data_IF_219934460791
#
_entry.id   IF_219934460791
#
_cell.length_a   1.000
_cell.length_b   1.000
_cell.length_c   1.000
_cell.angle_alpha   90.00
_cell.angle_beta   90.00
_cell.angle_gamma   90.00
#
_symmetry.space_group_name_H-M   'P 1'
#
loop_
_entity.id
_entity.type
_entity.pdbx_description
1 polymer ?
#
# COMPACT_ATOMS: atom_id res chain seq x y z
N UNK A 1 21.14 -0.28 33.65
CA UNK A 1 21.65 -0.64 32.44
C UNK A 1 20.51 -1.31 31.52
N UNK A 2 19.85 -0.13 30.79
CA UNK A 2 19.13 -0.13 29.92
C UNK A 2 18.97 -1.62 28.95
N UNK A 3 18.67 -2.54 28.42
CA UNK A 3 18.95 -3.60 27.56
C UNK A 3 18.35 -3.03 26.48
N UNK A 4 19.16 -2.94 25.24
CA UNK A 4 19.10 -2.61 24.26
C UNK A 4 18.22 -3.97 23.24
N UNK A 5 16.83 -3.67 23.60
CA UNK A 5 15.68 -3.82 22.63
C UNK A 5 16.13 -3.99 20.87
N UNK A 6 17.06 -4.55 20.27
CA UNK A 6 17.33 -4.81 19.16
C UNK A 6 16.08 -5.23 18.48
N UNK A 7 15.46 -4.71 17.39
CA UNK A 7 14.22 -5.58 16.56
C UNK A 7 14.52 -6.78 16.06
N UNK A 8 13.84 -7.60 16.08
CA UNK A 8 13.91 -9.22 15.46
C UNK A 8 13.01 -9.28 14.16
N UNK A 9 13.82 -9.65 13.41
CA UNK A 9 13.67 -9.71 12.07
C UNK A 9 13.73 -11.29 11.78
N UNK A 10 12.12 -11.58 11.16
CA UNK A 10 12.14 -12.93 10.32
C UNK A 10 12.56 -13.14 8.98
N UNK A 11 13.29 -13.72 8.67
CA UNK A 11 13.73 -14.01 7.16
C UNK A 11 13.26 -14.97 6.76
N UNK A 12 12.62 -15.07 5.42
CA UNK A 12 11.84 -15.81 4.40
C UNK A 12 12.97 -15.85 3.09
N UNK A 13 14.03 -17.08 2.72
CA UNK A 13 14.28 -16.97 1.52
C UNK A 13 14.34 -18.27 0.97
N UNK A 14 14.32 -18.52 -0.44
CA UNK A 14 14.29 -19.92 -1.31
C UNK A 14 15.90 -20.57 -1.51
N UNK A 15 16.83 -19.66 -1.54
CA UNK A 15 17.95 -20.11 -1.83
C UNK A 15 19.09 -20.15 -0.19
N UNK A 16 19.55 -21.10 -0.62
CA UNK A 16 20.49 -20.89 0.91
C UNK A 16 21.87 -19.55 0.60
N UNK A 17 22.21 -18.93 -0.55
CA UNK A 17 22.76 -17.83 -1.03
C UNK A 17 22.15 -16.59 -0.52
N UNK A 18 20.96 -17.08 -0.78
CA UNK A 18 20.12 -15.69 -0.34
C UNK A 18 19.96 -15.15 1.24
N UNK A 19 19.51 -16.65 1.80
CA UNK A 19 19.72 -16.41 3.08
C UNK A 19 20.70 -15.87 3.92
N UNK A 20 21.99 -16.33 3.51
CA UNK A 20 23.06 -15.54 4.33
C UNK A 20 23.29 -14.70 3.68
N UNK A 21 23.27 -14.04 2.14
CA UNK A 21 23.57 -12.84 2.20
C UNK A 21 22.69 -11.57 3.19
N UNK A 22 21.17 -11.93 3.02
CA UNK A 22 20.48 -11.13 4.09
C UNK A 22 20.75 -11.65 5.41
N UNK A 23 21.26 -12.75 5.92
CA UNK A 23 21.38 -12.82 7.30
C UNK A 23 22.69 -11.70 7.68
N UNK A 24 23.61 -12.09 6.61
CA UNK A 24 25.12 -10.95 6.70
C UNK A 24 24.83 -9.60 7.12
N UNK A 25 24.09 -9.17 5.83
CA UNK A 25 23.65 -7.60 5.90
C UNK A 25 22.61 -7.48 7.07
N UNK A 26 21.77 -8.06 7.24
CA UNK A 26 21.01 -7.37 8.73
C UNK A 26 21.82 -7.25 9.96
N UNK A 27 22.91 -8.35 10.59
CA UNK A 27 23.14 -8.62 11.35
C UNK A 27 24.05 -7.52 11.06
N UNK A 28 24.98 -7.20 10.21
CA UNK A 28 26.14 -6.16 10.22
C UNK A 28 25.65 -5.45 10.38
N UNK A 29 24.10 -4.80 9.64
CA UNK A 29 23.55 -3.91 10.28
C UNK A 29 22.99 -3.40 11.59
N UNK A 30 23.30 -4.51 12.66
CA UNK A 30 22.47 -4.43 14.25
C UNK A 30 21.14 -5.04 14.42
N UNK A 31 20.88 -5.50 13.28
CA UNK A 31 19.66 -6.02 13.68
C UNK A 31 19.72 -7.78 14.00
N UNK A 32 18.78 -8.01 15.12
CA UNK A 32 18.41 -9.73 15.23
C UNK A 32 17.56 -10.87 14.75
N UNK A 33 18.27 -11.38 13.72
CA UNK A 33 17.81 -12.53 12.85
C UNK A 33 17.11 -13.69 13.69
N UNK A 34 15.94 -13.38 14.29
CA UNK A 34 15.42 -14.74 14.86
C UNK A 34 14.59 -15.96 14.56
N UNK A 35 14.34 -15.65 13.00
CA UNK A 35 13.78 -16.95 12.01
C UNK A 35 15.10 -16.27 10.60
N UNK A 36 15.34 -17.47 9.88
CA UNK A 36 15.94 -17.37 8.63
C UNK A 36 16.06 -18.75 7.81
N UNK A 37 14.61 -18.63 7.25
CA UNK A 37 14.70 -20.28 6.72
C UNK A 37 13.99 -20.48 5.31
N UNK A 38 14.17 -21.54 4.27
CA UNK A 38 13.15 -21.63 3.44
C UNK A 38 11.47 -21.61 3.90
N UNK A 39 10.89 -21.68 2.65
CA UNK A 39 9.32 -21.63 3.16
C UNK A 39 9.22 -22.64 2.91
N UNK A 40 9.52 -23.84 2.19
CA UNK A 40 9.38 -25.02 2.00
C UNK A 40 9.94 -26.17 3.09
N UNK A 41 10.47 -25.56 4.30
CA UNK A 41 10.52 -26.33 5.65
C UNK A 41 9.73 -25.92 6.56
N UNK A 42 8.94 -24.40 6.26
CA UNK A 42 7.80 -24.06 7.35
C UNK A 42 6.65 -24.71 7.24
N UNK A 43 6.07 -24.72 8.59
CA UNK A 43 4.62 -24.80 9.02
C UNK A 43 4.14 -24.11 8.83
N UNK A 44 2.31 -23.82 9.45
CA UNK A 44 1.70 -22.98 9.69
C UNK A 44 1.90 -22.80 11.73
N UNK A 45 2.10 -23.56 12.34
CA UNK A 45 2.40 -23.73 13.50
C UNK A 45 3.43 -23.15 13.78
N UNK A 46 5.23 -23.87 13.28
CA UNK A 46 6.44 -22.61 13.35
C UNK A 46 6.18 -21.50 12.47
N UNK A 47 5.16 -21.42 12.05
CA UNK A 47 5.50 -19.45 11.60
C UNK A 47 4.75 -18.88 12.35
N UNK A 48 3.42 -19.35 13.00
CA UNK A 48 2.68 -18.85 14.43
C UNK A 48 3.26 -18.41 15.89
N UNK A 49 4.79 -19.02 15.78
CA UNK A 49 5.58 -19.93 17.06
C UNK A 49 6.73 -18.82 16.72
N UNK A 50 6.84 -17.82 15.58
CA UNK A 50 8.05 -17.14 15.45
C UNK A 50 7.62 -15.39 15.81
N UNK A 51 7.96 -15.40 17.08
CA UNK A 51 8.46 -13.93 17.79
C UNK A 51 9.13 -12.98 16.99
N UNK A 52 9.13 -12.20 16.10
CA UNK A 52 9.25 -11.03 15.19
C UNK A 52 9.15 -10.04 15.09
N UNK A 53 9.61 -8.73 14.94
CA UNK A 53 8.95 -7.58 14.73
C UNK A 53 9.09 -6.74 13.06
N UNK A 54 9.85 -7.79 11.98
CA UNK A 54 8.95 -7.61 10.72
C UNK A 54 9.55 -8.89 10.12
N UNK A 55 8.80 -9.34 8.97
CA UNK A 55 9.28 -9.83 8.62
C UNK A 55 9.62 -9.82 7.31
N UNK A 56 10.99 -10.32 6.28
CA UNK A 56 11.45 -10.14 5.60
C UNK A 56 11.39 -11.40 4.47
N UNK A 57 10.58 -10.82 3.64
CA UNK A 57 10.57 -12.05 2.67
C UNK A 57 11.23 -11.91 1.43
N UNK A 58 11.51 -13.00 0.33
CA UNK A 58 12.61 -12.89 -0.48
C UNK A 58 12.92 -14.20 -1.36
N UNK A 59 11.84 -13.96 -2.37
CA UNK A 59 11.38 -15.00 -2.70
C UNK A 59 11.71 -14.83 -4.19
N UNK A 60 11.75 -15.95 -5.09
CA UNK A 60 12.42 -16.02 -6.52
C UNK A 60 11.21 -16.21 -7.38
N UNK A 61 9.85 -16.53 -6.65
CA UNK A 61 8.88 -17.22 -6.86
C UNK A 61 7.68 -17.53 -5.84
N UNK A 62 7.54 -16.03 -6.04
CA UNK A 62 6.57 -15.72 -4.57
C UNK A 62 4.90 -16.16 -4.96
N UNK A 63 4.66 -16.48 -5.97
CA UNK A 63 3.18 -16.55 -6.98
C UNK A 63 2.91 -18.02 -6.51
N UNK A 64 3.76 -18.97 -6.00
CA UNK A 64 2.78 -20.59 -5.52
C UNK A 64 3.35 -20.53 -3.83
N UNK A 65 3.50 -20.00 -2.78
CA UNK A 65 3.84 -20.31 -1.61
C UNK A 65 2.51 -19.99 -0.56
N UNK A 66 1.65 -20.99 -0.32
CA UNK A 66 0.99 -21.48 0.88
C UNK A 66 1.08 -20.45 1.86
N UNK A 67 2.19 -20.67 2.58
CA UNK A 67 3.42 -20.18 3.66
C UNK A 67 3.13 -18.27 3.61
N UNK A 68 3.38 -18.15 2.46
CA UNK A 68 3.37 -16.18 1.84
C UNK A 68 1.84 -15.92 2.35
N UNK A 69 0.76 -16.96 2.11
CA UNK A 69 -0.60 -16.11 2.00
C UNK A 69 -0.99 -16.61 3.63
N UNK A 70 -0.73 -17.74 4.20
CA UNK A 70 -0.52 -17.97 5.72
C UNK A 70 0.35 -16.81 6.65
N UNK A 71 1.69 -16.41 6.09
CA UNK A 71 2.31 -15.08 6.66
C UNK A 71 0.98 -13.55 6.75
N UNK A 72 0.70 -13.46 5.14
CA UNK A 72 0.27 -12.38 5.02
C UNK A 72 -1.07 -12.43 5.89
N UNK A 73 -2.16 -13.07 5.80
CA UNK A 73 -3.04 -13.86 6.58
C UNK A 73 -2.90 -13.39 7.90
N UNK A 74 -1.99 -13.64 8.76
CA UNK A 74 -1.58 -13.95 10.40
C UNK A 74 -0.91 -13.11 10.54
N UNK A 75 0.06 -12.32 9.82
CA UNK A 75 0.76 -11.69 10.44
C UNK A 75 0.54 -10.43 11.08
N UNK A 76 1.00 -10.18 12.61
CA UNK A 76 0.93 -8.94 12.93
C UNK A 76 1.09 -7.38 12.99
N UNK A 77 2.54 -7.68 12.45
CA UNK A 77 3.71 -7.17 12.25
C UNK A 77 4.24 -7.00 10.49
N UNK A 78 4.65 -5.67 10.22
CA UNK A 78 5.59 -5.47 9.23
C UNK A 78 5.77 -6.54 8.20
N UNK A 79 5.48 -6.82 7.18
CA UNK A 79 6.02 -7.88 6.06
C UNK A 79 6.69 -6.85 4.77
N UNK A 80 8.20 -7.23 5.01
CA UNK A 80 8.84 -6.04 3.92
C UNK A 80 9.33 -7.58 2.88
N UNK A 81 8.83 -7.49 1.90
CA UNK A 81 9.29 -7.46 0.35
C UNK A 81 10.32 -6.94 -0.25
N UNK A 82 11.76 -8.09 -0.33
CA UNK A 82 13.16 -8.07 -0.90
C UNK A 82 12.79 -7.22 -1.81
N UNK A 83 14.32 -6.54 -1.91
CA UNK A 83 14.42 -5.50 -3.28
C UNK A 83 15.34 -6.45 -4.63
N UNK A 84 14.61 -7.79 -4.85
CA UNK A 84 15.12 -9.02 -5.37
C UNK A 84 16.44 -9.42 -5.25
N UNK A 85 17.03 -10.16 -5.97
CA UNK A 85 18.16 -11.33 -5.76
C UNK A 85 18.72 -10.12 -5.38
N UNK A 86 19.96 -10.64 -3.68
CA UNK A 86 20.38 -9.64 -3.30
C UNK A 86 22.19 -10.18 -4.50
N UNK A 87 23.03 -9.09 -4.59
CA UNK A 87 23.85 -9.01 -5.64
C UNK A 87 24.63 -9.49 -4.68
N UNK A 88 25.71 -10.35 -5.25
CA UNK A 88 27.21 -11.07 -4.50
C UNK A 88 27.67 -9.67 -3.90
N UNK A 89 28.09 -9.96 -2.82
CA UNK A 89 28.68 -9.17 -1.52
C UNK A 89 30.21 -8.24 -2.32
N UNK A 90 30.49 -9.15 -3.75
CA UNK A 90 31.66 -8.37 -3.79
C UNK A 90 31.21 -7.35 -5.15
N UNK A 91 30.19 -7.83 -5.33
CA UNK A 91 29.59 -6.60 -6.52
C UNK A 91 29.60 -5.37 -6.67
N UNK A 92 29.72 -4.56 -7.33
CA UNK A 92 29.54 -2.77 -7.12
C UNK A 92 27.96 -2.69 -6.77
N UNK A 93 27.31 -3.60 -7.14
CA UNK A 93 25.71 -3.32 -7.23
C UNK A 93 25.28 -3.76 -5.21
N UNK A 94 26.25 -4.24 -4.70
CA UNK A 94 25.68 -4.69 -3.30
C UNK A 94 25.90 -3.91 -2.44
N UNK A 95 26.34 -2.58 -2.23
CA UNK A 95 26.52 -1.22 -1.75
C UNK A 95 25.19 -0.40 -1.64
N UNK A 96 25.13 -0.78 -3.04
CA UNK A 96 23.71 0.11 -3.31
C UNK A 96 22.40 -0.81 -2.72
N UNK A 97 22.44 -2.00 -3.16
CA UNK A 97 21.39 -2.86 -2.61
C UNK A 97 21.30 -2.90 -0.79
N UNK A 98 22.08 -3.25 -0.53
CA UNK A 98 22.41 -2.74 1.59
C UNK A 98 22.01 -1.86 2.09
N UNK A 99 22.31 -0.23 0.78
CA UNK A 99 21.82 0.66 1.65
C UNK A 99 20.11 0.70 1.41
N UNK A 100 19.83 0.48 0.54
CA UNK A 100 18.42 0.28 0.32
C UNK A 100 17.57 -0.61 0.91
N UNK A 101 17.88 -1.45 1.28
CA UNK A 101 17.68 -2.55 1.96
C UNK A 101 17.36 -2.41 3.66
N UNK A 102 18.81 -1.83 4.38
CA UNK A 102 18.85 -1.43 5.71
C UNK A 102 17.88 0.14 5.83
N UNK A 103 18.04 0.88 4.40
CA UNK A 103 16.94 2.23 4.98
C UNK A 103 15.76 2.25 5.07
N UNK A 104 14.89 0.78 4.13
CA UNK A 104 13.66 0.29 4.67
C UNK A 104 13.19 -0.59 5.38
N UNK A 105 14.13 -0.88 6.33
CA UNK A 105 14.42 -1.41 7.60
C UNK A 105 14.06 -0.48 8.85
N UNK A 106 15.33 0.60 8.74
CA UNK A 106 15.27 1.82 9.59
C UNK A 106 13.87 2.49 9.41
N UNK A 107 13.61 2.47 8.66
CA UNK A 107 12.18 3.29 8.67
C UNK A 107 10.96 2.39 9.31
N UNK A 108 10.82 1.08 9.14
CA UNK A 108 10.07 -0.04 9.54
C UNK A 108 10.02 -0.67 11.24
N UNK A 109 11.18 -0.45 11.18
CA UNK A 109 11.64 -1.30 12.44
C UNK A 109 12.67 -0.75 13.93
N UNK A 110 13.25 0.97 12.76
CA UNK A 110 14.06 1.35 13.45
C UNK A 110 15.60 1.96 13.09
N UNK A 111 16.32 2.82 13.82
CA UNK A 111 17.76 2.15 13.13
C UNK A 111 18.12 1.49 14.93
N UNK A 112 19.07 0.62 14.33
CA UNK A 112 19.53 -0.45 15.56
C UNK A 112 20.48 0.09 16.72
N UNK A 113 21.37 1.25 15.44
CA UNK A 113 22.14 2.26 16.19
C UNK A 113 22.00 3.17 17.04
N UNK A 114 20.66 3.66 17.27
CA UNK A 114 20.32 5.00 17.99
C UNK A 114 19.56 4.52 18.52
N UNK A 115 19.38 4.86 20.41
CA UNK A 115 18.34 4.92 21.38
C UNK A 115 16.84 5.03 21.12
N UNK A 116 16.30 3.65 21.41
CA UNK A 116 15.15 3.61 20.96
C UNK A 116 13.91 4.79 21.39
N UNK A 117 13.28 5.28 20.35
CA UNK A 117 12.06 6.27 20.61
C UNK A 117 10.71 4.92 21.45
N UNK A 118 9.67 5.30 20.69
CA UNK A 118 7.98 4.30 21.19
C UNK A 118 8.44 3.07 20.18
N UNK A 119 8.32 1.97 20.63
CA UNK A 119 8.61 0.90 19.19
C UNK A 119 7.23 0.71 18.84
N UNK A 120 7.42 0.60 17.54
CA UNK A 120 6.17 0.09 16.46
C UNK A 120 5.35 -0.94 17.18
N UNK A 121 5.44 -1.56 18.18
CA UNK A 121 4.32 -2.30 18.73
C UNK A 121 3.66 -1.24 19.26
N UNK A 122 3.88 -0.04 19.62
CA UNK A 122 2.47 0.77 20.51
C UNK A 122 1.94 1.40 18.96
N UNK A 123 2.64 1.26 17.34
CA UNK A 123 1.57 1.34 17.05
C UNK A 123 0.93 0.42 16.03
N UNK A 124 0.85 -0.46 16.33
CA UNK A 124 0.29 -2.02 16.42
C UNK A 124 -0.61 -2.02 17.60
N UNK A 125 -0.34 -2.04 18.47
CA UNK A 125 -1.45 -2.11 19.74
C UNK A 125 -2.89 -2.40 19.45
N UNK A 126 -3.41 -3.41 19.89
CA UNK A 126 -4.83 -4.09 19.71
C UNK A 126 -5.80 -2.98 20.39
N UNK A 127 -5.38 -2.55 20.99
CA UNK A 127 -6.38 -1.40 22.36
C UNK A 127 -6.04 0.24 21.92
N UNK A 128 -5.92 0.42 20.36
CA UNK A 128 -6.28 1.31 19.02
C UNK A 128 -6.45 0.97 18.11
N UNK A 129 -7.25 0.21 17.77
CA UNK A 129 -8.13 0.14 16.36
C UNK A 129 -9.08 0.97 16.51
N UNK A 130 -8.28 2.13 15.14
CA UNK A 130 -9.18 3.44 15.30
C UNK A 130 -10.68 3.18 15.18
N UNK A 131 -11.63 3.59 16.19
CA UNK A 131 -12.79 3.49 15.70
C UNK A 131 -13.32 3.77 14.59
N UNK A 132 -14.23 2.92 13.59
CA UNK A 132 -14.51 3.32 12.64
C UNK A 132 -15.72 4.46 12.84
N UNK A 133 -14.54 4.86 11.04
CA UNK A 133 -16.10 6.64 11.35
C UNK A 133 -17.67 6.33 11.22
N UNK A 134 -18.73 6.75 11.30
CA UNK A 134 -19.87 7.04 11.35
C UNK A 134 -20.24 6.83 10.40
N UNK A 135 -21.39 6.60 9.68
CA UNK A 135 -22.02 6.55 8.32
C UNK A 135 -23.32 7.78 8.29
N UNK A 136 -22.76 9.44 8.20
CA UNK A 136 -23.78 10.50 8.29
C UNK A 136 -25.24 10.19 7.42
N UNK A 137 -25.89 10.76 8.55
CA UNK A 137 -27.43 9.88 7.78
C UNK A 137 -27.74 10.49 6.48
N UNK A 138 -27.19 11.95 6.05
CA UNK A 138 -27.39 12.20 4.95
C UNK A 138 -27.10 10.88 3.68
N UNK A 139 -25.67 10.41 4.22
CA UNK A 139 -25.05 9.36 2.80
C UNK A 139 -26.03 7.95 3.62
N UNK A 140 -26.86 8.05 4.75
CA UNK A 140 -27.32 6.74 4.91
C UNK A 140 -28.83 6.84 4.38
N UNK A 141 -29.19 7.56 4.11
CA UNK A 141 -30.63 8.12 3.33
C UNK A 141 -30.72 7.99 2.06
N UNK A 142 -29.82 8.16 0.90
CA UNK A 142 -29.42 7.71 -0.36
C UNK A 142 -29.40 6.50 -0.56
N UNK A 143 -30.36 6.52 -1.71
CA UNK A 143 -30.81 4.76 -2.09
C UNK A 143 -29.67 4.13 -2.90
N UNK A 144 -29.17 3.78 -2.34
CA UNK A 144 -27.49 2.57 -3.23
C UNK A 144 -27.80 1.77 -2.97
N UNK A 145 -28.04 1.15 -4.59
CA UNK A 145 -28.55 -0.42 -5.32
C UNK A 145 -26.83 -0.77 -4.72
N UNK A 146 -27.03 -1.59 -3.41
CA UNK A 146 -25.51 -2.66 -3.35
C UNK A 146 -24.57 -3.08 -4.55
N UNK A 147 -23.52 -2.51 -4.92
CA UNK A 147 -22.90 -2.89 -5.87
C UNK A 147 -23.51 -2.86 -7.39
N UNK A 148 -24.29 -1.70 -7.43
CA UNK A 148 -24.46 -0.55 -8.66
C UNK A 148 -22.99 0.37 -9.26
N UNK A 149 -22.88 0.64 -10.55
CA UNK A 149 -21.59 1.30 -10.97
C UNK A 149 -21.62 2.59 -10.32
N UNK A 150 -20.33 2.99 -9.74
CA UNK A 150 -20.03 4.18 -8.86
C UNK A 150 -19.87 5.67 -9.99
N UNK A 151 -20.33 6.52 -9.59
CA UNK A 151 -20.47 7.70 -10.37
C UNK A 151 -19.30 8.13 -10.07
N UNK A 152 -18.80 8.27 -8.85
CA UNK A 152 -17.93 8.73 -8.05
C UNK A 152 -16.84 7.60 -7.70
N UNK A 153 -15.28 7.86 -8.36
CA UNK A 153 -14.42 7.01 -8.19
C UNK A 153 -13.21 8.08 -7.63
N UNK A 154 -12.58 7.09 -6.89
CA UNK A 154 -11.35 7.84 -6.16
C UNK A 154 -10.28 6.87 -6.67
N UNK A 155 -8.96 7.41 -6.78
CA UNK A 155 -7.99 6.73 -6.90
C UNK A 155 -7.16 6.84 -5.77
N UNK A 156 -6.98 5.63 -5.14
CA UNK A 156 -5.71 4.92 -4.06
C UNK A 156 -4.14 5.29 -4.46
N UNK A 157 -3.47 6.02 -4.43
CA UNK A 157 -2.26 5.98 -5.09
C UNK A 157 -1.06 5.71 -4.02
N UNK A 158 -0.21 5.07 -3.84
CA UNK A 158 0.49 4.57 -3.00
C UNK A 158 1.78 4.00 -3.71
N UNK A 159 2.87 3.82 -3.22
CA UNK A 159 4.15 3.38 -3.09
C UNK A 159 5.30 2.81 -1.66
N UNK A 160 5.92 3.05 -1.27
CA UNK A 160 6.54 2.39 -0.17
C UNK A 160 5.90 2.85 1.40
N UNK A 161 5.32 1.59 2.07
CA UNK A 161 4.81 2.26 2.90
C UNK A 161 3.11 2.40 2.53
N UNK A 162 2.64 2.11 1.56
CA UNK A 162 0.82 2.40 1.16
C UNK A 162 0.37 1.33 1.50
N UNK A 163 0.65 -0.01 1.05
CA UNK A 163 -0.82 -0.76 1.74
C UNK A 163 -0.70 -0.41 3.21
N UNK A 164 0.03 -0.21 4.24
CA UNK A 164 -0.49 -0.01 5.33
C UNK A 164 -0.99 1.35 5.79
N UNK A 165 -0.95 2.39 4.71
CA UNK A 165 -1.50 3.45 5.26
C UNK A 165 -3.16 3.67 4.45
N UNK A 166 -3.23 2.73 3.16
CA UNK A 166 -4.44 2.29 2.63
C UNK A 166 -5.35 1.69 3.06
N UNK A 167 -4.56 0.11 3.59
CA UNK A 167 -5.20 -0.75 5.03
C UNK A 167 -5.67 0.38 6.10
N UNK A 168 -5.06 1.48 7.12
CA UNK A 168 -5.80 2.17 7.75
C UNK A 168 -6.37 2.75 7.29
N UNK A 169 -6.83 4.14 6.20
CA UNK A 169 -7.75 4.49 5.55
C UNK A 169 -9.05 3.59 5.16
N UNK A 170 -8.82 2.56 4.73
CA UNK A 170 -9.94 1.80 4.66
C UNK A 170 -10.45 0.99 5.32
N UNK A 171 -9.70 0.76 6.83
CA UNK A 171 -10.71 0.03 8.00
C UNK A 171 -11.14 1.41 8.80
N UNK A 172 -10.86 2.85 8.50
CA UNK A 172 -11.28 3.93 9.31
C UNK A 172 -12.69 4.37 8.47
N UNK A 173 -13.11 3.58 7.35
CA UNK A 173 -13.96 4.22 6.29
C UNK A 173 -15.35 3.04 6.98
N UNK A 174 -16.93 3.87 7.26
CA UNK A 174 -17.76 3.33 6.94
C UNK A 174 -18.32 2.68 5.65
N UNK A 175 -18.70 1.66 5.20
CA UNK A 175 -19.50 0.64 4.31
C UNK A 175 -20.61 1.50 3.59
N UNK A 176 -21.25 1.24 2.95
CA UNK A 176 -22.06 1.91 2.36
C UNK A 176 -22.50 3.51 1.78
N UNK A 177 -20.99 3.58 1.33
CA UNK A 177 -20.44 5.21 0.80
C UNK A 177 -21.16 4.58 -0.27
N UNK A 178 -21.42 6.22 -1.56
CA UNK A 178 -21.86 6.18 -2.96
C UNK A 178 -20.82 6.16 -3.63
N UNK A 179 -19.63 5.49 -3.59
CA UNK A 179 -18.45 5.81 -4.65
C UNK A 179 -17.40 4.59 -4.29
N UNK A 180 -16.86 3.97 -5.21
CA UNK A 180 -16.00 3.09 -5.29
C UNK A 180 -14.16 3.65 -5.38
N UNK A 181 -13.52 2.52 -5.35
CA UNK A 181 -11.87 2.99 -5.24
C UNK A 181 -11.25 2.29 -6.44
N UNK A 182 -10.37 2.97 -6.86
CA UNK A 182 -9.10 2.29 -8.04
C UNK A 182 -7.99 2.47 -6.74
N UNK A 183 -7.31 1.36 -6.65
CA UNK A 183 -5.98 1.30 -5.72
C UNK A 183 -5.05 0.71 -7.14
N UNK A 184 -3.78 1.89 -6.85
CA UNK A 184 -2.49 2.04 -7.71
C UNK A 184 -1.45 1.80 -6.23
N UNK A 185 -1.14 0.63 -6.74
CA UNK A 185 0.16 0.34 -5.52
C UNK A 185 2.02 0.01 -6.84
N UNK A 186 2.47 0.86 -6.02
CA UNK A 186 3.94 0.22 -6.51
C UNK A 186 4.83 -0.94 -6.16
N UNK A 187 4.79 -2.01 -6.82
CA UNK A 187 5.23 -3.14 -6.27
C UNK A 187 5.45 -4.14 -7.51
N UNK A 188 6.38 -5.67 -6.64
CA UNK A 188 6.39 -6.37 -8.02
C UNK A 188 5.02 -7.23 -8.20
N UNK A 189 5.25 -7.36 -9.59
CA UNK A 189 3.33 -8.16 -10.23
C UNK A 189 3.32 -9.31 -9.59
N UNK A 190 4.41 -9.96 -8.82
CA UNK A 190 3.97 -11.33 -8.12
C UNK A 190 3.01 -10.94 -7.29
N UNK A 191 3.06 -9.83 -6.71
CA UNK A 191 2.14 -9.74 -5.23
C UNK A 191 0.74 -9.00 -6.16
N UNK A 192 0.24 -9.00 -7.59
CA UNK A 192 -0.67 -8.52 -7.31
C UNK A 192 -1.79 -9.61 -7.27
N UNK A 193 -1.68 -10.88 -6.79
CA UNK A 193 -3.09 -11.66 -6.49
C UNK A 193 -3.06 -11.68 -5.18
N UNK A 194 -2.00 -11.31 -4.04
CA UNK A 194 -2.57 -11.44 -2.47
C UNK A 194 -2.41 -10.15 -2.25
N UNK A 195 -2.33 -9.00 -2.62
CA UNK A 195 -2.03 -7.08 -2.49
C UNK A 195 -4.00 -7.02 -1.86
N UNK A 196 -5.11 -7.34 -2.40
CA UNK A 196 -6.16 -7.43 -2.24
C UNK A 196 -7.03 -7.89 -0.57
N UNK A 197 -6.34 -9.26 -0.50
CA UNK A 197 -6.61 -9.87 0.73
C UNK A 197 -6.19 -8.84 1.96
N UNK A 198 -4.56 -8.79 1.46
CA UNK A 198 -3.28 -7.99 2.28
C UNK A 198 -4.15 -6.04 2.76
N UNK A 199 -4.81 -5.72 2.10
CA UNK A 199 -5.45 -4.45 2.09
C UNK A 199 -7.12 -4.53 2.55
N UNK A 200 -7.63 -5.73 1.98
CA UNK A 200 -9.07 -5.78 2.50
C UNK A 200 -9.46 -6.17 4.10
N UNK A 201 -8.03 -6.67 4.58
CA UNK A 201 -8.44 -7.48 5.93
C UNK A 201 -9.12 -6.69 6.36
N UNK A 202 -10.03 -7.38 7.22
CA UNK A 202 -11.12 -6.07 8.39
C UNK A 202 -11.75 -4.81 7.65
N UNK A 203 -11.67 -4.55 6.65
CA UNK A 203 -12.48 -3.66 5.64
C UNK A 203 -13.91 -3.83 6.08
N UNK A 204 -15.05 -2.79 5.74
CA UNK A 204 -16.05 -3.26 4.75
C UNK A 204 -16.11 -2.84 3.47
N UNK A 205 -15.20 -2.79 2.62
CA UNK A 205 -14.85 -2.77 1.11
C UNK A 205 -14.27 -4.18 1.11
N UNK A 206 -15.12 -4.34 -0.35
CA UNK A 206 -14.80 -5.37 -1.12
C UNK A 206 -13.55 -4.81 -2.62
N UNK A 207 -12.32 -5.16 -1.76
CA UNK A 207 -11.17 -5.37 -2.43
C UNK A 207 -11.33 -6.62 -3.56
N UNK A 208 -10.45 -6.30 -4.75
CA UNK A 208 -10.79 -6.83 -5.65
C UNK A 208 -9.52 -6.38 -6.69
N UNK A 209 -9.42 -7.51 -7.49
CA UNK A 209 -8.40 -7.02 -8.76
C UNK A 209 -9.61 -7.09 -9.79
N UNK A 210 -9.01 -5.53 -10.58
CA UNK A 210 -9.41 -4.95 -11.83
C UNK A 210 -9.92 -6.16 -13.10
N UNK A 211 -11.17 -6.38 -13.16
CA UNK A 211 -11.20 -7.19 -14.34
C UNK A 211 -11.87 -6.61 -15.22
N UNK A 212 -11.21 -6.71 -16.84
CA UNK A 212 -11.48 -6.25 -18.40
C UNK A 212 -13.03 -6.04 -18.13
N UNK A 213 -13.87 -5.36 -18.72
CA UNK A 213 -15.13 -5.32 -19.01
C UNK A 213 -16.20 -4.81 -17.97
N UNK A 214 -15.68 -5.47 -16.24
CA UNK A 214 -16.27 -4.85 -15.12
C UNK A 214 -16.83 -3.32 -15.11
N UNK A 215 -17.41 -2.41 -14.08
CA UNK A 215 -17.15 -1.10 -13.82
C UNK A 215 -17.01 -1.21 -12.44
N UNK A 216 -16.38 -0.41 -11.82
CA UNK A 216 -16.54 0.01 -10.57
C UNK A 216 -17.22 0.19 -9.84
N UNK A 217 -17.30 -0.60 -9.00
CA UNK A 217 -18.91 -0.61 -8.05
C UNK A 217 -19.29 0.62 -6.90
N UNK A 218 -20.15 0.49 -6.41
CA UNK A 218 -20.13 1.04 -4.47
C UNK A 218 -19.86 0.23 -4.12
N UNK A 219 -18.88 0.75 -2.98
CA UNK A 219 -18.39 -0.15 -2.37
C UNK A 219 -17.46 -1.12 -2.20
N UNK A 220 -16.57 -1.09 -3.13
CA UNK A 220 -15.29 -1.50 -3.99
C UNK A 220 -14.34 -0.61 -4.11
N UNK A 221 -13.36 -1.54 -3.99
CA UNK A 221 -11.91 -1.29 -4.15
C UNK A 221 -11.47 -1.90 -5.26
N UNK A 222 -11.27 -1.29 -6.44
CA UNK A 222 -10.47 -2.29 -7.53
C UNK A 222 -8.91 -2.08 -7.17
N UNK A 223 -8.20 -3.16 -7.12
CA UNK A 223 -7.10 -3.11 -7.20
C UNK A 223 -6.18 -3.11 -8.90
N UNK A 224 -5.90 -2.14 -9.15
CA UNK A 224 -4.83 -2.03 -10.42
C UNK A 224 -4.11 -2.97 -11.41
N UNK A 225 -4.25 -3.30 -12.28
CA UNK A 225 -3.11 -4.04 -12.76
C UNK A 225 -1.64 -4.27 -12.74
N UNK A 226 -0.72 -4.66 -12.15
CA UNK A 226 0.31 -3.92 -12.54
C UNK A 226 1.76 -3.83 -13.20
N UNK A 227 0.80 -5.14 -14.30
CA UNK A 227 1.41 -5.00 -15.78
C UNK A 227 1.15 -4.34 -16.67
N UNK A 228 -0.27 -4.14 -16.61
CA UNK A 228 -1.18 -4.06 -18.03
C UNK A 228 -1.85 -2.26 -17.59
N UNK A 229 -1.67 -1.73 -18.84
CA UNK A 229 -2.34 -0.13 -18.45
C UNK A 229 -4.12 -0.42 -18.74
N UNK A 230 -4.80 0.10 -16.89
CA UNK A 230 -6.15 0.33 -16.66
C UNK A 230 -6.00 1.41 -16.85
N UNK A 231 -7.63 1.26 -18.23
CA UNK A 231 -8.49 2.53 -18.30
C UNK A 231 -10.06 2.61 -18.48
N UNK A 232 -10.62 2.83 -19.09
CA UNK A 232 -12.06 3.08 -19.27
C UNK A 232 -12.81 3.15 -20.65
N UNK A 233 -14.07 2.32 -20.67
CA UNK A 233 -14.86 2.98 -22.11
C UNK A 233 -15.64 3.71 -22.13
N UNK A 234 -16.18 4.10 -22.91
CA UNK A 234 -17.22 5.54 -22.83
C UNK A 234 -18.78 5.11 -21.71
N UNK A 235 -18.96 3.91 -21.62
CA UNK A 235 -19.69 3.48 -20.82
C UNK A 235 -19.58 3.42 -19.19
N UNK A 236 -17.64 3.45 -18.96
CA UNK A 236 -17.42 2.96 -17.60
C UNK A 236 -17.11 1.88 -16.89
N UNK A 237 -16.94 1.10 -18.49
CA UNK A 237 -16.33 -0.20 -17.73
C UNK A 237 -14.47 -0.36 -18.51
N UNK A 238 -14.18 -1.05 -17.01
CA UNK A 238 -12.71 -1.32 -17.09
C UNK A 238 -12.19 -1.36 -18.57
N UNK A 239 -11.28 -0.49 -19.47
CA UNK A 239 -10.22 -1.43 -20.17
C UNK A 239 -9.06 -1.99 -19.82
N UNK A 240 -8.76 -3.02 -19.30
CA UNK A 240 -7.44 -3.60 -19.29
C UNK A 240 -6.71 -3.90 -20.80
N UNK A 241 -5.43 -2.91 -21.04
CA UNK A 241 -4.52 -2.96 -22.09
C UNK A 241 -3.77 -4.17 -22.42
N UNK A 242 -3.62 -4.48 -23.59
CA UNK A 242 -2.60 -5.67 -24.15
C UNK A 242 -1.03 -4.80 -23.73
N UNK A 243 -0.80 -3.83 -23.31
CA UNK A 243 0.26 -2.92 -23.07
C UNK A 243 0.33 -2.28 -22.11
N UNK A 244 1.98 -2.32 -21.68
CA UNK A 244 2.08 -1.93 -20.14
C UNK A 244 1.87 -0.39 -19.66
N UNK A 245 2.01 -0.15 -18.73
CA UNK A 245 2.20 1.52 -18.43
C UNK A 245 3.42 1.99 -19.06
N UNK A 246 3.44 3.53 -18.93
CA UNK A 246 4.95 3.77 -19.50
C UNK A 246 5.20 4.00 -18.35
N UNK A 247 6.50 3.96 -19.23
CA UNK A 247 7.77 3.87 -18.59
C UNK A 247 7.90 4.97 -17.25
N UNK A 248 8.61 5.20 -16.41
CA UNK A 248 9.25 4.32 -15.52
C UNK A 248 8.46 3.53 -14.58
N UNK A 249 7.40 3.60 -13.98
CA UNK A 249 6.46 3.33 -13.52
C UNK A 249 5.68 1.98 -13.90
N UNK A 250 5.19 0.90 -12.64
CA UNK A 250 4.22 0.17 -13.24
C UNK A 250 3.75 -0.82 -12.00
N UNK A 251 2.33 -0.14 -11.44
CA UNK A 251 1.92 0.62 -12.61
C UNK A 251 2.21 2.18 -12.27
N UNK A 252 1.75 2.93 -13.79
CA UNK A 252 2.00 3.95 -13.37
C UNK A 252 1.23 5.50 -12.99
N UNK A 253 1.03 5.89 -11.80
CA UNK A 253 0.21 6.74 -10.96
C UNK A 253 -0.39 7.79 -11.91
N UNK A 254 1.39 8.91 -12.71
CA UNK A 254 0.17 9.59 -13.40
C UNK A 254 -0.38 8.97 -14.64
N UNK A 255 -0.84 8.07 -15.67
CA UNK A 255 -0.77 7.10 -16.52
C UNK A 255 -2.79 6.78 -15.85
N UNK A 256 -2.83 6.48 -14.25
CA UNK A 256 -3.52 6.10 -13.66
C UNK A 256 -4.23 7.53 -13.55
N UNK A 257 -3.76 8.27 -12.78
CA UNK A 257 -4.41 9.71 -12.93
C UNK A 257 -4.99 10.72 -14.06
N UNK A 258 -4.44 10.62 -15.53
CA UNK A 258 -4.74 10.40 -16.57
C UNK A 258 -6.60 9.93 -17.30
N UNK A 259 -5.92 8.95 -17.11
CA UNK A 259 -7.26 7.73 -17.52
C UNK A 259 -8.88 7.88 -16.63
N UNK A 260 -8.38 8.08 -15.18
CA UNK A 260 -9.49 8.51 -14.20
C UNK A 260 -10.05 9.99 -14.73
N UNK A 261 -9.24 10.99 -14.78
CA UNK A 261 -9.68 11.95 -14.73
C UNK A 261 -10.45 12.45 -16.20
N UNK A 262 -9.88 11.62 -17.28
CA UNK A 262 -10.22 12.15 -18.52
C UNK A 262 -12.06 11.53 -18.92
N UNK A 263 -11.89 10.10 -17.56
CA UNK A 263 -13.17 9.28 -17.38
C UNK A 263 -14.69 10.38 -17.09
N UNK A 264 -13.90 10.60 -15.55
CA UNK A 264 -14.97 10.47 -14.54
C UNK A 264 -14.53 12.46 -14.40
N UNK A 265 -13.96 12.80 -14.89
CA UNK A 265 -14.04 14.27 -14.89
C UNK A 265 -14.05 14.95 -13.15
N UNK A 266 -14.66 15.87 -12.69
CA UNK A 266 -14.88 16.30 -11.81
C UNK A 266 -15.45 15.46 -10.45
N UNK A 267 -16.01 14.61 -11.24
CA UNK A 267 -16.49 12.79 -10.00
C UNK A 267 -15.40 11.87 -10.11
N UNK A 268 -13.87 12.47 -10.37
CA UNK A 268 -13.28 11.81 -10.27
C UNK A 268 -11.87 12.00 -9.07
N UNK A 269 -11.33 11.96 -7.66
CA UNK A 269 -11.17 11.96 -6.87
C UNK A 269 -9.33 11.24 -6.98
N UNK A 270 -8.10 11.97 -6.18
CA UNK A 270 -7.28 11.00 -6.06
C UNK A 270 -6.97 11.32 -4.45
N UNK A 271 -6.27 10.73 -4.00
CA UNK A 271 -5.57 10.67 -2.22
C UNK A 271 -3.91 9.92 -2.58
N UNK A 272 -3.05 10.49 -2.45
CA UNK A 272 -1.69 10.19 -2.77
C UNK A 272 -1.05 9.71 -1.88
N UNK A 273 -1.02 8.27 -1.08
CA UNK A 273 -0.32 7.88 0.20
C UNK A 273 0.81 7.89 0.19
N UNK A 274 1.57 7.64 1.21
CA UNK A 274 3.05 6.95 1.42
C UNK A 274 3.42 6.76 -0.09
N UNK A 275 4.79 7.16 -0.32
CA UNK A 275 5.13 6.68 -1.79
C UNK A 275 6.67 7.09 -1.65
N UNK A 276 7.65 6.56 -2.45
CA UNK A 276 8.92 7.19 -2.49
C UNK A 276 8.61 7.65 -4.60
N UNK A 277 9.45 8.60 -4.98
CA UNK A 277 9.55 9.49 -6.15
C UNK A 277 8.62 10.72 -5.81
N UNK A 278 7.99 10.59 -7.44
CA UNK A 278 7.15 11.87 -7.69
C UNK A 278 5.72 11.52 -8.62
N UNK A 279 5.77 10.22 -8.89
CA UNK A 279 4.65 9.46 -9.81
C UNK A 279 3.16 10.20 -9.38
N UNK A 280 2.64 10.51 -10.38
CA UNK A 280 1.63 11.35 -9.79
C UNK A 280 1.25 12.71 -10.36
N UNK A 281 3.10 13.69 -9.81
CA UNK A 281 2.97 14.94 -9.98
C UNK A 281 3.01 15.29 -11.32
N UNK A 282 3.15 14.50 -12.32
CA UNK A 282 2.92 15.51 -13.98
C UNK A 282 1.31 15.09 -14.18
N UNK A 283 0.63 14.79 -13.77
CA UNK A 283 -0.75 14.64 -14.44
C UNK A 283 -1.34 15.11 -13.42
N UNK A 284 -0.89 16.03 -11.94
CA UNK A 284 -1.94 16.77 -10.89
C UNK A 284 -2.41 17.99 -12.11
N UNK A 285 -1.72 19.02 -12.76
CA UNK A 285 -2.62 19.92 -13.47
C UNK A 285 -3.29 19.30 -14.22
N UNK A 286 -3.35 18.33 -14.88
CA UNK A 286 -4.60 18.05 -15.83
C UNK A 286 -5.94 17.16 -14.49
N UNK A 287 -5.55 16.82 -13.95
CA UNK A 287 -6.79 16.24 -12.97
C UNK A 287 -7.43 17.52 -12.48
N UNK A 288 -6.96 18.83 -12.03
CA UNK A 288 -7.21 19.61 -11.45
C UNK A 288 -7.81 20.48 -12.61
N UNK A 289 -7.76 20.68 -14.02
CA UNK A 289 -8.37 21.20 -14.97
C UNK A 289 -9.41 20.40 -15.09
N UNK A 290 -9.77 18.94 -15.24
CA UNK A 290 -11.08 18.08 -15.20
C UNK A 290 -11.71 17.86 -14.16
N UNK A 291 -11.67 19.41 -12.92
CA UNK A 291 -12.35 19.10 -11.68
C UNK A 291 -12.28 17.98 -10.47
N UNK A 292 -11.25 17.81 -10.63
CA UNK A 292 -10.66 16.18 -9.84
C UNK A 292 -10.41 17.03 -9.07
N UNK A 293 -10.41 15.89 -7.34
CA UNK A 293 -9.91 16.33 -6.37
C UNK A 293 -8.27 15.93 -6.05
N UNK A 294 -7.99 16.45 -5.65
CA UNK A 294 -6.61 15.83 -5.11
C UNK A 294 -5.84 15.99 -3.41
N UNK A 295 -5.92 14.53 -2.68
CA UNK A 295 -5.33 14.97 -1.26
C UNK A 295 -4.22 14.27 -1.27
N UNK A 296 -3.68 14.37 -0.03
CA UNK A 296 -2.45 14.17 0.48
C UNK A 296 -1.90 13.15 1.39
N UNK A 297 -1.17 12.35 1.69
CA UNK A 297 -1.48 11.93 3.60
C UNK A 297 -0.19 12.96 3.82
N UNK A 298 -0.49 13.16 5.29
CA UNK A 298 0.74 14.60 5.80
C UNK A 298 1.95 13.56 6.00
N UNK A 299 2.84 14.34 6.16
CA UNK A 299 4.50 13.84 5.58
C UNK A 299 4.87 13.38 7.22
N UNK A 300 4.47 13.14 8.07
CA UNK A 300 4.28 13.04 9.09
C UNK A 300 4.26 11.49 9.73
N UNK A 301 3.13 11.03 9.09
CA UNK A 301 2.58 9.89 8.98
C UNK A 301 2.77 9.24 7.98
N UNK A 302 3.56 9.07 6.75
CA UNK A 302 3.92 8.47 5.55
C UNK A 302 5.54 7.83 6.08
N UNK A 303 5.65 6.86 5.83
CA UNK A 303 6.64 5.79 5.94
C UNK A 303 7.53 6.98 5.08
N UNK A 304 7.09 7.20 3.91
CA UNK A 304 7.89 7.77 2.90
C UNK A 304 6.90 9.25 2.20
N UNK A 305 7.28 9.92 2.26
CA UNK A 305 6.28 11.24 2.30
C UNK A 305 6.48 12.02 0.84
N UNK A 306 7.85 11.37 -0.01
CA UNK A 306 8.67 12.06 -1.17
C UNK A 306 7.18 12.13 -2.13
N UNK A 307 6.39 10.93 -2.26
CA UNK A 307 5.48 11.17 -3.27
C UNK A 307 4.43 11.80 -3.03
N UNK A 308 3.33 12.51 -1.78
CA UNK A 308 2.70 13.21 -1.55
C UNK A 308 3.08 14.35 -1.65
N UNK A 309 4.44 14.91 -1.15
CA UNK A 309 5.10 16.04 -0.83
C UNK A 309 5.29 16.78 -2.61
N UNK A 310 5.80 15.97 -3.26
CA UNK A 310 5.85 16.73 -4.59
C UNK A 310 4.50 17.08 -5.04
N UNK A 311 3.51 16.40 -4.58
CA UNK A 311 1.71 17.08 -5.09
C UNK A 311 1.59 18.31 -4.33
N UNK A 312 1.86 18.13 -2.87
CA UNK A 312 1.31 19.83 -2.21
C UNK A 312 2.57 20.49 -2.53
N UNK A 313 3.82 20.57 -2.50
CA UNK A 313 4.79 21.37 -3.75
C UNK A 313 4.63 22.17 -4.89
N UNK A 314 4.18 21.27 -5.54
CA UNK A 314 3.44 21.81 -6.58
C UNK A 314 2.05 22.52 -6.65
N UNK A 315 1.52 22.40 -5.04
CA UNK A 315 0.37 23.33 -5.02
C UNK A 315 -0.88 22.53 -5.31
N UNK A 316 -0.61 21.40 -6.04
CA UNK A 316 -2.27 20.50 -6.13
C UNK A 316 -2.96 20.04 -4.94
N UNK A 317 -2.25 19.31 -3.65
CA UNK A 317 -3.26 19.16 -2.98
C UNK A 317 -4.30 20.52 -2.26
N UNK A 318 -5.48 20.20 -2.18
CA UNK A 318 -6.61 20.46 -1.80
C UNK A 318 -6.56 20.34 -0.08
N UNK A 319 -6.25 18.98 0.61
CA UNK A 319 -6.03 18.47 1.76
C UNK A 319 -4.83 17.88 2.08
N UNK A 320 -4.08 17.71 3.36
CA UNK A 320 -3.56 16.65 3.66
C UNK A 320 -3.93 16.50 5.15
N UNK A 321 -4.02 15.20 5.21
CA UNK A 321 -4.17 14.28 6.86
C UNK A 321 -3.52 13.08 6.83
N UNK A 322 -3.60 12.61 7.90
CA UNK A 322 -3.44 11.14 8.42
C UNK A 322 -4.26 10.54 7.56
N UNK A 323 -3.86 8.82 7.39
CA UNK A 323 -4.78 8.00 6.67
C UNK A 323 -6.62 7.79 7.49
N UNK A 324 -6.66 8.26 8.34
CA UNK A 324 -7.60 8.77 9.33
C UNK A 324 -8.66 9.63 9.27
N UNK A 325 -7.63 10.63 9.14
CA UNK A 325 -8.20 12.63 8.63
C UNK A 325 -8.71 12.43 7.31
N UNK A 326 -8.11 11.59 6.48
CA UNK A 326 -8.37 11.66 5.23
C UNK A 326 -9.57 10.53 4.80
N UNK A 327 -10.28 9.74 5.78
CA UNK A 327 -10.98 8.79 5.36
C UNK A 327 -12.54 9.58 6.28
N UNK A 328 -12.15 10.83 7.43
CA UNK A 328 -13.10 11.75 7.80
C UNK A 328 -13.64 12.24 6.88
N UNK A 329 -12.41 13.06 6.21
CA UNK A 329 -12.69 14.43 5.26
C UNK A 329 -13.44 13.87 4.19
N UNK A 330 -13.19 12.22 3.44
CA UNK A 330 -13.82 12.04 2.37
C UNK A 330 -15.49 11.78 2.65
N UNK A 331 -15.53 11.56 3.95
CA UNK A 331 -17.02 11.34 4.59
C UNK A 331 -17.63 12.01 4.28
N UNK A 332 -17.20 12.83 5.07
CA UNK A 332 -17.40 14.67 5.15
C UNK A 332 -17.83 14.93 3.80
N UNK A 333 -16.95 15.08 2.70
CA UNK A 333 -16.83 15.56 1.64
C UNK A 333 -18.18 14.92 0.61
N UNK A 334 -18.69 14.13 0.73
CA UNK A 334 -19.61 13.07 0.51
C UNK A 334 -20.94 13.57 0.52
N UNK A 335 -20.54 13.52 2.41
CA UNK A 335 -21.94 14.07 3.12
C UNK A 335 -22.25 15.13 2.55
N UNK A 336 -21.81 16.26 2.34
CA UNK A 336 -21.68 17.53 1.88
C UNK A 336 -22.46 17.41 0.25
N UNK A 337 -22.07 16.63 -0.76
CA UNK A 337 -22.69 16.78 -1.54
C UNK A 337 -24.04 16.26 -1.78
N UNK A 338 -24.44 15.90 -0.97
CA UNK A 338 -25.87 15.22 -0.15
C UNK A 338 -26.85 16.03 0.22
N UNK A 339 -26.18 16.48 0.99
CA UNK A 339 -27.07 18.59 1.19
C UNK A 339 -27.73 19.32 0.55
#
# INVERSE_FOLDING_TARGET
>A
MTDKVTARIAVLADTSLQRHVLQQALTGSGYNVVLNSDPARLDDEALAAVEADLWLVDLAQSEDSPLVDTLLEQAEVPVLFGEGHAPERHSENYPRWERRLVGKLKRLVGDPTQAVGPSLQALFDEAQRPARLDLPQALANTPLAAGAPARQVWLLAASLGGPAAVKAFLDALPGGLPIGFIYAQHIDASFEATLPQAVGRHSQWHVNPARHGDAVRCGEVVVAPIQHELGFAEDGAMQIADRGWPEPYSPSIDQMMLNLAQHFGALGGVIAFSGMGSDGSAAAAYVKRQGGAIWTQRADSCACASMPDSLREGGYSAYSGDPRELAETLVNHLAAQCA
#
